data_IF_749114132073
#
_entry.id   IF_749114132073
#
_cell.length_a   1.000
_cell.length_b   1.000
_cell.length_c   1.000
_cell.angle_alpha   90.00
_cell.angle_beta   90.00
_cell.angle_gamma   90.00
#
_symmetry.space_group_name_H-M   'P 1'
#
loop_
_entity.id
_entity.type
_entity.pdbx_description
1 polymer ?
#
# COMPACT_ATOMS: atom_id res chain seq x y z
N UNK A 1 -31.91 -34.97 -5.63
CA UNK A 1 -32.52 -33.95 -4.85
C UNK A 1 -31.44 -33.72 -3.57
N UNK A 2 -31.12 -32.45 -3.40
CA UNK A 2 -31.40 -31.15 -3.59
C UNK A 2 -30.22 -30.16 -3.36
N UNK A 3 -30.09 -29.38 -4.22
CA UNK A 3 -29.36 -28.67 -4.55
C UNK A 3 -29.27 -27.10 -3.42
N UNK A 4 -28.96 -26.65 -2.71
CA UNK A 4 -28.85 -25.74 -1.83
C UNK A 4 -27.87 -24.46 -2.05
N UNK A 5 -28.32 -23.81 -3.26
CA UNK A 5 -27.56 -22.68 -4.19
C UNK A 5 -27.68 -21.78 -1.91
N UNK A 6 -26.21 -21.09 -1.78
CA UNK A 6 -26.42 -20.36 -1.16
C UNK A 6 -25.32 -18.88 -1.64
N UNK A 7 -26.30 -18.48 -2.74
CA UNK A 7 -25.53 -17.17 -2.70
C UNK A 7 -25.99 -16.15 -1.83
N UNK A 8 -24.96 -15.65 -1.04
CA UNK A 8 -25.84 -14.71 -0.09
C UNK A 8 -25.06 -13.48 -1.21
N UNK A 9 -25.94 -12.58 -1.13
CA UNK A 9 -26.06 -11.16 -1.69
C UNK A 9 -26.15 -10.20 -0.88
N UNK A 10 -24.26 -10.21 -0.60
CA UNK A 10 -23.89 -8.78 0.37
C UNK A 10 -25.37 -7.63 0.22
N UNK A 11 -26.02 -6.97 0.78
CA UNK A 11 -26.88 -6.07 0.24
C UNK A 11 -25.49 -4.95 0.32
N UNK A 12 -25.33 -4.11 -0.03
CA UNK A 12 -25.23 -2.87 -0.55
C UNK A 12 -26.11 -1.73 -0.02
N UNK A 13 -26.66 -2.31 0.64
CA UNK A 13 -28.13 -0.92 0.28
C UNK A 13 -28.40 -0.10 1.45
N UNK A 14 -27.45 -0.52 2.64
CA UNK A 14 -27.73 0.38 4.48
C UNK A 14 -26.75 1.24 4.86
N UNK A 15 -25.59 1.30 3.84
CA UNK A 15 -24.36 1.81 4.30
C UNK A 15 -24.28 3.57 3.60
N UNK A 16 -25.17 3.82 3.00
CA UNK A 16 -24.79 5.32 1.93
C UNK A 16 -24.97 6.29 2.99
N UNK A 17 -25.89 6.34 4.40
CA UNK A 17 -26.32 7.08 4.79
C UNK A 17 -24.90 7.90 5.98
N UNK A 18 -24.05 7.39 6.11
CA UNK A 18 -23.14 7.57 6.92
C UNK A 18 -22.11 7.95 6.47
N UNK A 19 -21.15 8.29 4.91
CA UNK A 19 -20.15 8.90 4.58
C UNK A 19 -19.91 10.53 3.84
N UNK A 20 -18.90 10.86 4.48
CA UNK A 20 -18.38 12.06 3.79
C UNK A 20 -17.88 11.83 2.14
N UNK A 21 -18.43 12.78 1.37
CA UNK A 21 -18.15 12.79 0.35
C UNK A 21 -17.43 13.78 -0.22
N UNK A 22 -16.22 13.66 -0.55
CA UNK A 22 -15.30 14.85 -0.91
C UNK A 22 -14.74 14.70 -2.88
N UNK A 23 -15.75 15.47 -3.57
CA UNK A 23 -15.80 15.72 -4.95
C UNK A 23 -14.68 17.39 -5.43
N UNK A 24 -13.69 16.34 -5.90
CA UNK A 24 -12.68 17.74 -6.60
C UNK A 24 -13.31 18.81 -7.36
N UNK A 25 -13.80 19.93 -7.04
CA UNK A 25 -14.87 20.78 -8.05
C UNK A 25 -13.66 21.19 -9.73
N UNK A 26 -12.44 21.29 -9.78
CA UNK A 26 -12.18 21.19 -11.15
C UNK A 26 -10.70 20.54 -11.09
N UNK A 27 -10.65 19.82 -12.54
CA UNK A 27 -9.59 19.11 -12.37
C UNK A 27 -7.88 20.38 -12.45
N UNK A 28 -6.78 19.62 -12.01
CA UNK A 28 -5.59 20.91 -11.82
C UNK A 28 -4.27 20.24 -12.02
N UNK A 29 -3.34 20.84 -12.78
CA UNK A 29 -2.45 20.48 -12.95
C UNK A 29 -1.07 20.97 -11.99
N UNK A 30 -2.23 21.84 -11.23
CA UNK A 30 -0.72 22.45 -9.62
C UNK A 30 -1.13 21.95 -8.94
N UNK A 31 -0.28 20.72 -7.79
CA UNK A 31 -0.39 20.03 -7.19
C UNK A 31 -1.18 20.74 -6.01
N UNK A 32 -1.90 19.85 -5.59
CA UNK A 32 -2.97 19.82 -4.07
C UNK A 32 -2.40 19.09 -3.19
N UNK A 33 -1.78 19.74 -2.36
CA UNK A 33 -1.52 19.15 -0.61
C UNK A 33 -3.09 18.88 0.28
N UNK A 34 -3.46 18.16 0.55
CA UNK A 34 -4.56 17.63 1.25
C UNK A 34 -4.43 16.85 2.35
N UNK A 35 -3.88 16.85 3.28
CA UNK A 35 -3.18 16.15 4.21
C UNK A 35 -4.28 16.21 5.57
N UNK A 36 -5.12 17.60 5.36
CA UNK A 36 -6.37 17.76 5.83
C UNK A 36 -7.15 16.56 5.84
N UNK A 37 -7.04 15.77 5.05
CA UNK A 37 -8.49 14.43 4.22
C UNK A 37 -7.91 13.42 5.21
N UNK A 38 -8.63 13.38 6.55
CA UNK A 38 -8.26 12.29 7.07
C UNK A 38 -9.27 12.31 8.18
N UNK A 39 -9.85 10.51 8.19
CA UNK A 39 -10.66 10.44 9.76
C UNK A 39 -10.79 10.89 10.37
N UNK A 40 -9.56 10.88 11.34
CA UNK A 40 -9.59 11.77 12.88
C UNK A 40 -9.53 13.16 12.60
N UNK A 41 -10.01 13.46 11.40
CA UNK A 41 -10.05 15.42 11.55
C UNK A 41 -11.85 15.41 10.96
N UNK A 42 -12.27 14.59 10.41
CA UNK A 42 -13.67 14.59 9.69
C UNK A 42 -14.63 13.76 10.77
N UNK A 43 -14.77 12.63 11.69
CA UNK A 43 -15.03 12.69 12.25
C UNK A 43 -16.12 12.80 13.43
N UNK A 44 -15.58 14.09 13.75
CA UNK A 44 -16.94 14.97 14.89
C UNK A 44 -17.66 16.10 14.40
N UNK A 45 -16.68 16.27 12.81
CA UNK A 45 -16.68 18.22 12.35
C UNK A 45 -17.87 18.56 11.72
N UNK A 46 -18.71 19.43 11.37
CA UNK A 46 -19.57 19.55 11.08
C UNK A 46 -19.21 19.97 9.29
N UNK A 47 -20.17 20.05 8.06
CA UNK A 47 -19.96 19.82 7.06
C UNK A 47 -19.18 21.40 6.94
N UNK A 48 -19.20 22.19 7.05
CA UNK A 48 -18.90 23.82 7.34
C UNK A 48 -17.42 23.72 8.19
N UNK A 49 -17.09 23.02 8.91
CA UNK A 49 -15.45 22.94 10.07
C UNK A 49 -15.36 22.35 8.88
N UNK A 50 -15.63 21.45 8.20
CA UNK A 50 -14.24 19.89 7.26
C UNK A 50 -14.55 21.26 6.02
N UNK A 51 -15.04 22.17 5.89
CA UNK A 51 -14.94 23.19 4.18
C UNK A 51 -13.80 24.33 4.81
N UNK A 52 -13.96 24.48 6.19
CA UNK A 52 -12.87 25.53 6.49
C UNK A 52 -11.30 24.77 6.77
N UNK A 53 -11.24 23.70 6.89
CA UNK A 53 -9.91 23.14 7.01
C UNK A 53 -8.99 23.49 5.85
N UNK A 54 -7.71 23.51 6.30
CA UNK A 54 -6.41 24.33 5.18
C UNK A 54 -6.43 22.71 3.92
N UNK A 55 -5.94 23.12 3.15
CA UNK A 55 -5.24 22.67 1.99
C UNK A 55 -4.49 23.55 1.20
N UNK A 56 -3.41 23.26 0.68
CA UNK A 56 -2.25 24.01 -0.51
C UNK A 56 -2.84 24.00 -1.85
N UNK A 57 -2.80 24.83 -2.49
CA UNK A 57 -3.00 25.34 -4.26
C UNK A 57 -1.71 25.44 -4.37
N UNK A 58 -0.19 24.68 -4.67
CA UNK A 58 0.50 25.22 -5.05
C UNK A 58 1.32 25.58 -3.53
N UNK A 59 1.98 26.70 -3.99
CA UNK A 59 2.41 27.02 -2.54
C UNK A 59 1.21 28.16 -1.74
N UNK A 60 -0.12 28.59 -2.23
CA UNK A 60 -0.72 28.90 -1.25
C UNK A 60 -1.56 28.22 -0.37
N UNK A 61 -1.91 28.45 0.42
CA UNK A 61 -3.08 28.53 1.65
C UNK A 61 -4.39 28.62 1.14
N UNK A 62 -5.22 27.36 0.88
CA UNK A 62 -6.88 27.63 0.75
C UNK A 62 -7.50 26.79 1.66
N UNK A 63 -8.69 26.97 1.34
CA UNK A 63 -9.41 26.35 2.27
C UNK A 63 -10.19 24.91 1.18
N UNK A 64 -9.69 23.69 2.16
CA UNK A 64 -10.72 22.83 1.38
C UNK A 64 -12.23 22.64 0.79
N UNK A 65 -13.44 23.60 1.23
CA UNK A 65 -14.35 23.88 0.65
C UNK A 65 -14.00 24.80 -0.29
N UNK A 66 -13.08 25.55 -0.99
CA UNK A 66 -12.38 25.93 -2.28
C UNK A 66 -12.31 25.10 -3.14
N UNK A 67 -11.29 23.67 -3.45
CA UNK A 67 -10.85 22.67 -4.07
C UNK A 67 -12.02 21.47 -4.25
N UNK A 68 -12.77 21.29 -2.98
CA UNK A 68 -14.39 20.10 -3.29
C UNK A 68 -14.98 20.75 -2.21
N UNK A 69 -15.99 20.20 -3.47
CA UNK A 69 -17.43 20.03 -2.87
C UNK A 69 -17.58 18.70 -1.45
N UNK A 70 -18.22 19.44 -0.54
CA UNK A 70 -18.21 18.43 0.42
C UNK A 70 -19.81 18.15 0.41
N UNK A 71 -19.91 16.75 1.16
CA UNK A 71 -21.22 16.21 0.97
C UNK A 71 -21.45 15.16 2.60
N UNK A 72 -22.24 15.16 3.33
CA UNK A 72 -21.88 14.87 4.33
C UNK A 72 -21.19 15.41 5.42
N UNK A 73 -21.05 14.86 7.05
CA UNK A 73 -20.40 15.68 8.12
C UNK A 73 -20.60 14.70 9.17
N UNK A 74 -19.54 14.28 10.13
CA UNK A 74 -19.51 13.90 11.53
C UNK A 74 -19.57 12.13 11.21
N UNK A 75 -18.83 11.51 10.16
CA UNK A 75 -18.39 10.67 9.50
C UNK A 75 -16.40 10.10 9.59
N UNK A 76 -16.34 9.00 10.14
CA UNK A 76 -14.90 8.33 9.71
C UNK A 76 -15.02 7.60 8.72
N UNK A 77 -15.85 7.61 7.43
CA UNK A 77 -15.82 7.35 6.27
C UNK A 77 -15.65 8.37 5.17
N UNK A 78 -14.91 8.17 4.40
CA UNK A 78 -14.71 9.31 3.52
C UNK A 78 -14.20 8.77 2.28
N UNK A 79 -15.42 9.19 1.66
CA UNK A 79 -15.18 9.01 -0.30
C UNK A 79 -14.75 10.05 -1.14
N UNK A 80 -13.48 9.71 -1.81
CA UNK A 80 -12.49 11.14 -2.36
C UNK A 80 -13.19 10.59 -4.27
N UNK A 81 -13.68 11.78 -4.74
CA UNK A 81 -13.54 11.50 -6.20
C UNK A 81 -13.56 12.95 -7.23
N UNK A 82 -13.05 12.50 -8.49
CA UNK A 82 -13.11 13.17 -9.24
C UNK A 82 -11.43 12.83 -10.03
N UNK A 83 -10.60 14.14 -10.40
CA UNK A 83 -9.40 13.70 -10.82
C UNK A 83 -7.89 14.28 -9.98
N UNK A 84 -8.12 12.86 -9.26
CA UNK A 84 -6.81 13.44 -8.32
C UNK A 84 -5.31 13.13 -8.62
N UNK A 85 -4.93 13.23 -9.44
CA UNK A 85 -3.82 12.57 -9.92
C UNK A 85 -2.67 13.70 -9.44
N UNK A 86 -2.85 14.75 -9.25
CA UNK A 86 -2.11 15.56 -8.75
C UNK A 86 -2.72 16.08 -7.18
N UNK A 87 -4.11 15.37 -6.66
CA UNK A 87 -3.63 15.36 -5.11
C UNK A 87 -2.60 14.77 -4.21
N UNK A 88 -2.09 15.08 -3.29
CA UNK A 88 -1.16 14.34 -2.67
C UNK A 88 -1.82 14.66 -1.06
N UNK A 89 -1.15 13.38 -0.03
CA UNK A 89 -1.17 13.63 1.12
C UNK A 89 -2.54 13.02 2.07
N UNK A 90 -3.37 12.52 1.06
CA UNK A 90 -4.40 12.15 1.46
C UNK A 90 -4.35 11.06 2.13
N UNK A 91 -5.24 11.13 3.84
CA UNK A 91 -5.06 10.00 4.57
C UNK A 91 -3.53 10.10 5.70
N UNK A 92 -3.11 11.29 5.36
CA UNK A 92 -1.27 11.29 5.72
C UNK A 92 -1.68 11.09 7.58
N UNK A 93 -1.30 10.61 8.09
CA UNK A 93 -0.88 10.36 9.76
C UNK A 93 -2.65 10.02 10.64
N UNK A 94 -2.95 9.32 9.40
CA UNK A 94 -4.38 8.95 10.22
C UNK A 94 -4.29 7.82 10.90
N UNK A 95 -5.23 7.58 11.76
CA UNK A 95 -4.94 6.45 12.72
C UNK A 95 -6.37 5.60 13.02
N UNK A 96 -7.46 6.03 12.07
CA UNK A 96 -8.60 5.20 11.89
C UNK A 96 -9.73 5.53 10.86
N UNK A 97 -10.53 4.73 11.03
CA UNK A 97 -11.60 5.26 10.08
C UNK A 97 -11.59 4.68 8.39
N UNK A 98 -11.96 5.19 7.87
CA UNK A 98 -11.74 4.27 5.97
C UNK A 98 -11.65 5.82 5.08
N UNK A 99 -11.01 5.50 3.87
CA UNK A 99 -10.82 6.71 2.84
C UNK A 99 -10.77 5.87 1.67
N UNK A 100 -12.22 5.85 1.32
CA UNK A 100 -12.05 5.15 -0.45
C UNK A 100 -11.95 6.28 -1.36
N UNK A 101 -10.75 6.46 -2.31
CA UNK A 101 -10.40 6.90 -3.50
C UNK A 101 -10.85 6.42 -4.80
N UNK A 102 -12.15 6.78 -5.33
CA UNK A 102 -12.46 6.32 -6.66
C UNK A 102 -12.09 6.44 -8.07
N UNK A 103 -10.84 7.10 -7.92
CA UNK A 103 -9.82 7.43 -9.53
C UNK A 103 -8.28 7.20 -9.11
N UNK A 104 -7.39 7.52 -10.00
CA UNK A 104 -6.29 8.14 -9.69
C UNK A 104 -5.87 8.88 -8.32
N UNK A 105 -4.47 8.68 -7.92
CA UNK A 105 -4.50 9.67 -6.85
C UNK A 105 -2.73 10.02 -6.80
N UNK A 106 -3.10 10.70 -6.30
CA UNK A 106 -0.83 11.82 -6.38
C UNK A 106 -0.38 10.91 -5.56
N UNK A 107 0.65 11.74 -5.29
CA UNK A 107 1.84 10.73 -4.36
C UNK A 107 1.63 11.00 -2.63
N UNK A 108 2.36 10.19 -2.00
CA UNK A 108 2.36 10.25 -0.92
C UNK A 108 0.28 10.15 0.36
N UNK A 109 -0.14 9.39 -0.68
CA UNK A 109 -1.13 8.53 0.11
C UNK A 109 -0.73 8.32 1.33
N UNK A 110 -1.30 8.11 2.39
CA UNK A 110 -1.04 7.34 3.54
C UNK A 110 -0.15 7.69 4.42
N UNK A 111 0.71 8.37 3.76
CA UNK A 111 1.68 8.63 4.41
C UNK A 111 1.57 8.55 5.86
N UNK A 112 2.72 8.04 6.64
CA UNK A 112 2.75 8.40 8.27
C UNK A 112 1.35 7.46 8.65
N UNK A 113 0.59 6.70 7.99
CA UNK A 113 -0.39 6.07 8.59
C UNK A 113 -0.12 5.37 9.64
N UNK A 114 -1.36 5.22 10.64
CA UNK A 114 -0.66 4.53 11.58
C UNK A 114 -2.18 3.63 12.34
N UNK A 115 -3.47 3.75 11.18
CA UNK A 115 -4.03 2.81 11.41
C UNK A 115 -5.37 3.28 10.07
N UNK A 116 -6.50 2.06 10.56
CA UNK A 116 -7.64 2.60 9.48
C UNK A 116 -7.50 2.15 8.02
N UNK A 117 -8.25 2.28 7.27
CA UNK A 117 -8.17 1.35 6.05
C UNK A 117 -8.31 2.49 4.80
N UNK A 118 -7.82 2.53 3.46
CA UNK A 118 -7.41 3.11 2.05
C UNK A 118 -7.95 2.39 1.62
N UNK A 119 -8.55 2.40 0.32
CA UNK A 119 -8.58 1.99 -0.61
C UNK A 119 -8.19 2.65 -1.64
N UNK A 120 -8.20 1.97 -2.74
CA UNK A 120 -7.74 3.12 -4.46
C UNK A 120 -8.06 2.23 -5.18
N UNK A 121 -9.06 3.04 -5.80
CA UNK A 121 -9.72 1.70 -7.12
C UNK A 121 -9.00 2.24 -8.54
N UNK A 122 -7.89 3.06 -8.80
CA UNK A 122 -7.23 3.63 -9.77
C UNK A 122 -5.88 3.20 -9.10
N UNK A 123 -4.90 4.15 -9.93
CA UNK A 123 -3.54 4.26 -9.59
C UNK A 123 -3.15 5.07 -8.30
N UNK A 124 -1.72 4.77 -7.67
CA UNK A 124 -1.21 5.76 -6.82
C UNK A 124 0.10 6.00 -7.31
N UNK A 125 0.42 7.36 -6.65
CA UNK A 125 1.59 8.05 -7.16
C UNK A 125 2.78 7.48 -6.34
N UNK A 126 3.91 7.97 -5.99
CA UNK A 126 4.87 7.69 -5.53
C UNK A 126 4.73 7.83 -3.98
N UNK A 127 5.40 6.92 -3.12
CA UNK A 127 5.70 6.75 -1.84
C UNK A 127 4.31 6.77 -1.28
N UNK A 128 3.69 5.88 -2.03
CA UNK A 128 2.03 5.81 -1.33
C UNK A 128 2.76 4.57 0.08
N UNK A 129 1.78 4.64 1.30
CA UNK A 129 2.46 4.18 2.77
C UNK A 129 3.42 4.66 3.11
N UNK A 130 4.34 5.52 2.69
CA UNK A 130 5.76 5.89 3.27
C UNK A 130 5.39 6.03 4.64
N UNK A 131 6.72 5.52 5.48
CA UNK A 131 6.40 5.65 7.14
C UNK A 131 5.14 5.44 7.62
N UNK A 132 3.84 4.36 7.24
CA UNK A 132 3.20 3.74 7.48
C UNK A 132 3.90 3.04 9.11
N UNK A 133 2.74 2.88 9.96
CA UNK A 133 2.97 2.57 11.34
C UNK A 133 2.04 1.27 11.33
N UNK A 134 0.63 1.41 10.56
CA UNK A 134 -0.19 0.88 10.91
C UNK A 134 -1.16 0.91 9.96
N UNK A 135 -2.51 0.18 10.06
CA UNK A 135 -3.24 0.00 9.35
C UNK A 135 -2.69 -0.63 7.68
N UNK A 136 -3.78 -0.08 6.81
CA UNK A 136 -4.18 -1.09 5.36
C UNK A 136 -4.46 0.03 4.24
N UNK A 137 -3.44 -0.28 3.31
CA UNK A 137 -3.68 0.35 2.23
C UNK A 137 -3.98 -0.38 0.80
N UNK A 138 -4.85 -0.54 0.04
CA UNK A 138 -5.20 -1.56 -0.94
C UNK A 138 -5.30 -0.55 -2.21
N UNK A 139 -4.50 -0.64 -3.33
CA UNK A 139 -4.49 -0.18 -4.55
C UNK A 139 -4.84 -1.01 -5.75
N UNK A 140 -5.94 -0.87 -6.40
CA UNK A 140 -6.47 -1.93 -7.05
C UNK A 140 -5.82 -1.63 -8.49
N UNK A 141 -4.99 -0.48 -9.28
CA UNK A 141 -4.03 -0.26 -9.87
C UNK A 141 -2.70 -0.21 -9.93
N UNK A 142 -2.20 0.21 -10.37
CA UNK A 142 -0.46 0.35 -10.37
C UNK A 142 0.17 1.46 -8.88
N UNK A 143 1.03 1.02 -8.56
CA UNK A 143 1.91 2.02 -7.84
C UNK A 143 2.75 2.45 -8.56
N UNK A 144 3.35 3.90 -8.25
CA UNK A 144 4.83 4.77 -8.00
C UNK A 144 5.73 3.90 -7.61
N UNK A 145 6.83 4.81 -7.67
CA UNK A 145 8.16 4.37 -6.50
C UNK A 145 7.76 4.52 -4.92
N UNK A 146 8.64 3.37 -4.76
CA UNK A 146 9.14 4.15 -3.43
C UNK A 146 8.12 3.76 -2.17
N UNK A 147 6.93 2.58 -2.66
CA UNK A 147 5.66 2.26 -1.69
C UNK A 147 6.18 1.68 -0.74
N UNK A 148 5.72 1.99 0.41
CA UNK A 148 5.89 1.82 1.90
C UNK A 148 7.62 2.12 2.30
N UNK A 149 8.37 2.91 1.56
CA UNK A 149 9.11 3.50 1.78
C UNK A 149 9.74 4.39 2.94
N UNK A 150 10.91 4.38 3.54
CA UNK A 150 11.36 5.49 4.15
C UNK A 150 11.99 6.87 3.50
N UNK A 151 11.77 7.98 4.17
CA UNK A 151 12.28 9.05 2.80
C UNK A 151 13.88 9.18 3.22
N UNK A 152 14.68 9.95 2.17
CA UNK A 152 15.63 10.42 2.23
C UNK A 152 16.25 10.82 3.15
N UNK A 153 17.09 10.48 4.34
CA UNK A 153 17.51 10.48 5.57
C UNK A 153 17.20 9.87 6.69
N UNK A 154 16.04 9.29 6.47
CA UNK A 154 15.51 8.41 7.64
C UNK A 154 15.73 6.82 7.41
N UNK A 155 15.60 6.67 8.85
CA UNK A 155 15.84 5.62 8.98
C UNK A 155 14.85 4.34 8.97
N UNK A 156 13.66 4.59 9.12
CA UNK A 156 12.35 3.52 9.12
C UNK A 156 11.83 4.04 7.63
N UNK A 157 11.05 2.50 6.79
CA UNK A 157 10.26 2.80 6.25
C UNK A 157 8.78 2.29 6.69
N UNK A 158 7.86 1.40 6.07
CA UNK A 158 6.83 0.82 7.08
C UNK A 158 7.42 -0.22 8.13
N UNK A 159 6.72 0.46 8.83
CA UNK A 159 7.35 -0.13 10.45
C UNK A 159 6.17 -1.36 10.98
N UNK A 160 4.53 -1.26 10.42
CA UNK A 160 3.62 -2.18 10.77
C UNK A 160 2.69 -1.65 9.49
N UNK A 161 1.29 -2.80 9.36
CA UNK A 161 0.41 -2.64 8.43
C UNK A 161 0.96 -3.28 7.10
N UNK A 162 -0.51 -2.82 6.21
CA UNK A 162 -0.02 -4.02 5.06
C UNK A 162 -0.37 -2.70 4.14
N UNK A 163 0.17 -3.28 3.01
CA UNK A 163 0.23 -2.58 1.62
C UNK A 163 -0.14 -3.83 0.43
N UNK A 164 -1.32 -3.27 -0.13
CA UNK A 164 -1.39 -4.36 -1.15
C UNK A 164 -1.49 -3.26 -2.90
N UNK A 165 -0.84 -3.92 -3.58
CA UNK A 165 -0.99 -2.97 -4.92
C UNK A 165 -1.65 -4.57 -6.26
N UNK A 166 -2.25 -4.24 -6.28
CA UNK A 166 -2.96 -5.64 -7.27
C UNK A 166 -2.42 -5.25 -8.75
N UNK A 167 -1.78 -3.93 -9.62
CA UNK A 167 -1.11 -3.85 -10.27
C UNK A 167 0.43 -3.96 -10.28
N UNK A 168 1.26 -2.99 -11.17
CA UNK A 168 2.58 -2.94 -11.19
C UNK A 168 3.35 -2.03 -9.78
N UNK A 169 4.41 -1.99 -9.04
CA UNK A 169 4.81 -0.93 -8.45
C UNK A 169 6.51 -1.03 -8.78
N UNK A 170 6.50 0.19 -9.02
CA UNK A 170 7.97 0.83 -8.84
C UNK A 170 9.09 0.55 -8.31
N UNK A 171 9.87 1.58 -8.65
CA UNK A 171 11.08 0.87 -7.60
C UNK A 171 10.98 1.70 -6.44
N UNK A 172 12.21 1.06 -5.87
CA UNK A 172 12.33 0.51 -4.49
C UNK A 172 10.99 0.71 -3.28
N UNK A 173 10.56 -0.36 -3.37
CA UNK A 173 9.25 -0.68 -2.72
C UNK A 173 9.80 -1.16 -1.37
N UNK A 174 9.62 -0.41 -0.09
CA UNK A 174 10.26 -1.58 1.35
C UNK A 174 11.40 -1.46 1.62
N UNK A 175 11.79 0.34 0.76
CA UNK A 175 12.89 0.84 1.18
C UNK A 175 13.00 1.16 2.92
N UNK A 176 14.16 0.61 2.88
CA UNK A 176 14.42 0.69 5.01
C UNK A 176 12.97 -0.06 5.68
N UNK A 177 12.35 -0.60 5.30
CA UNK A 177 11.03 -1.08 6.38
C UNK A 177 11.76 -2.20 7.28
N UNK A 178 10.53 -1.85 8.25
CA UNK A 178 11.36 -3.12 9.75
C UNK A 178 10.35 -3.66 10.25
N UNK A 179 9.05 -3.56 9.69
CA UNK A 179 8.12 -4.74 9.75
C UNK A 179 6.90 -4.83 8.91
N UNK A 180 6.00 -5.10 8.91
CA UNK A 180 4.86 -5.23 7.85
C UNK A 180 4.82 -6.31 6.69
N UNK A 181 3.43 -5.93 6.02
CA UNK A 181 3.77 -6.80 4.75
C UNK A 181 3.40 -5.78 3.45
N UNK A 182 3.65 -5.79 2.27
CA UNK A 182 3.54 -5.21 1.33
C UNK A 182 3.80 -6.27 0.17
N UNK A 183 2.66 -6.35 -0.59
CA UNK A 183 2.20 -7.29 -1.51
C UNK A 183 2.02 -6.69 -2.89
N UNK A 184 2.49 -7.23 -3.79
CA UNK A 184 2.71 -7.00 -5.20
C UNK A 184 1.89 -8.12 -6.12
N UNK A 185 0.92 -7.37 -6.70
CA UNK A 185 0.82 -8.77 -7.77
C UNK A 185 1.03 -9.28 -9.17
N UNK A 186 1.29 -7.68 -9.23
CA UNK A 186 2.16 -7.47 -10.74
C UNK A 186 3.41 -7.38 -10.85
N UNK A 187 4.22 -6.76 -11.14
CA UNK A 187 5.72 -6.36 -11.07
C UNK A 187 6.20 -5.24 -10.34
N UNK A 188 7.17 -5.71 -10.06
CA UNK A 188 8.43 -4.44 -8.77
C UNK A 188 9.00 -4.31 -9.58
N UNK A 189 9.83 -3.10 -9.06
CA UNK A 189 10.56 -2.68 -10.42
C UNK A 189 12.20 -2.99 -9.35
N UNK A 190 13.24 -2.02 -9.58
CA UNK A 190 14.64 -2.20 -9.31
C UNK A 190 14.82 -2.18 -7.47
N UNK A 191 15.03 -2.52 -6.75
CA UNK A 191 15.88 -2.34 -5.69
C UNK A 191 14.76 -2.54 -4.29
N UNK A 192 13.62 -3.59 -4.72
CA UNK A 192 12.62 -4.12 -3.85
C UNK A 192 13.70 -4.09 -2.24
N UNK A 193 12.82 -4.01 -1.55
CA UNK A 193 13.67 -4.59 0.03
C UNK A 193 14.71 -3.96 0.11
N UNK A 194 15.62 -2.55 -0.75
CA UNK A 194 16.62 -1.81 -0.33
C UNK A 194 17.17 -1.71 1.08
N UNK A 195 18.17 -2.19 1.56
CA UNK A 195 18.60 -1.82 3.39
C UNK A 195 17.12 -1.98 3.89
N UNK A 196 16.21 -3.12 4.00
CA UNK A 196 15.31 -3.57 4.79
C UNK A 196 15.77 -3.95 5.77
N UNK A 197 15.02 -3.57 7.31
CA UNK A 197 15.76 -3.92 8.39
C UNK A 197 14.65 -5.24 8.41
N UNK A 198 13.60 -5.38 8.55
CA UNK A 198 12.84 -6.84 8.65
C UNK A 198 11.50 -6.47 8.02
N UNK A 199 10.90 -7.45 7.92
CA UNK A 199 9.32 -7.80 7.23
C UNK A 199 9.08 -8.53 5.94
N UNK A 200 8.26 -8.71 5.15
CA UNK A 200 8.07 -9.12 4.13
C UNK A 200 7.23 -8.41 2.79
N UNK A 201 8.04 -8.63 1.80
CA UNK A 201 7.70 -8.63 0.42
C UNK A 201 7.16 -9.51 -0.08
N UNK A 202 6.17 -9.45 -1.42
CA UNK A 202 5.38 -10.83 -1.63
C UNK A 202 5.05 -10.23 -2.99
N UNK A 203 5.90 -10.42 -4.00
CA UNK A 203 5.67 -10.08 -5.52
C UNK A 203 5.54 -11.07 -6.54
N UNK A 204 4.26 -11.26 -7.39
CA UNK A 204 3.26 -12.16 -7.77
C UNK A 204 4.22 -12.02 -9.04
N UNK A 205 4.49 -11.15 -9.86
CA UNK A 205 4.84 -11.13 -11.19
C UNK A 205 6.67 -11.44 -11.45
N UNK A 206 7.02 -10.22 -12.19
CA UNK A 206 8.16 -10.15 -12.15
C UNK A 206 9.09 -9.15 -11.13
N UNK A 207 10.14 -9.68 -10.13
CA UNK A 207 11.18 -8.89 -9.12
C UNK A 207 12.13 -8.65 -9.86
N UNK A 208 12.32 -7.16 -9.66
CA UNK A 208 13.27 -6.33 -10.90
C UNK A 208 14.55 -6.45 -10.18
N UNK A 209 15.87 -5.87 -10.42
CA UNK A 209 17.08 -6.16 -10.67
C UNK A 209 17.57 -5.49 -9.01
N UNK A 210 18.74 -5.82 -8.17
CA UNK A 210 19.14 -5.69 -6.87
C UNK A 210 18.17 -6.14 -5.92
N UNK A 211 17.36 -6.63 -5.90
CA UNK A 211 16.29 -6.92 -5.03
C UNK A 211 17.12 -7.09 -3.42
N UNK A 212 16.65 -7.21 -2.65
CA UNK A 212 17.13 -6.75 -1.15
C UNK A 212 18.64 -6.24 -0.73
N UNK A 213 19.14 -5.41 -1.38
CA UNK A 213 20.64 -4.31 -1.78
C UNK A 213 20.33 -4.22 -0.51
N UNK A 214 21.27 -4.37 0.27
CA UNK A 214 22.02 -4.19 2.18
C UNK A 214 20.70 -4.49 3.08
N UNK A 215 19.82 -5.25 2.84
CA UNK A 215 18.88 -5.99 3.50
C UNK A 215 19.61 -6.66 4.72
N UNK A 216 19.25 -6.43 5.90
CA UNK A 216 19.65 -6.89 6.96
C UNK A 216 18.73 -8.47 7.58
N UNK A 217 17.64 -8.35 7.76
CA UNK A 217 16.82 -9.16 7.51
C UNK A 217 15.45 -9.20 7.31
N UNK A 218 14.68 -10.62 6.80
CA UNK A 218 13.08 -10.08 6.76
C UNK A 218 13.20 -11.22 5.46
N UNK A 219 12.18 -11.16 4.80
CA UNK A 219 11.68 -11.87 3.42
C UNK A 219 11.56 -11.12 2.11
N UNK A 220 12.34 -11.65 0.87
CA UNK A 220 11.46 -11.28 -0.46
C UNK A 220 10.69 -11.94 -0.88
N UNK A 221 10.00 -12.86 -1.53
CA UNK A 221 9.02 -13.94 -1.86
C UNK A 221 8.81 -13.58 -3.52
N UNK A 222 9.47 -14.56 -4.16
CA UNK A 222 8.99 -13.84 -6.00
C UNK A 222 8.31 -14.98 -6.29
N UNK A 223 7.48 -14.98 -6.19
CA UNK A 223 6.37 -16.14 -7.20
C UNK A 223 6.55 -16.73 -8.44
N UNK A 224 6.50 -14.95 -9.36
CA UNK A 224 6.74 -15.53 -10.78
C UNK A 224 8.64 -14.92 -11.25
N UNK A 225 8.77 -14.35 -11.87
CA UNK A 225 10.50 -14.19 -12.74
C UNK A 225 10.94 -13.12 -11.88
N UNK A 226 12.43 -13.82 -11.69
CA UNK A 226 12.99 -13.02 -10.76
C UNK A 226 14.75 -12.99 -12.14
N UNK A 227 14.82 -11.47 -11.50
CA UNK A 227 16.73 -10.94 -12.36
C UNK A 227 17.67 -11.44 -11.28
N UNK A 228 18.73 -11.46 -12.27
CA UNK A 228 19.37 -12.36 -11.34
C UNK A 228 20.07 -11.70 -9.69
N UNK A 229 19.86 -12.41 -8.42
CA UNK A 229 20.59 -11.55 -7.30
C UNK A 229 21.84 -11.43 -7.47
N UNK A 230 21.98 -10.46 -6.27
CA UNK A 230 23.34 -9.51 -5.73
C UNK A 230 24.39 -10.96 -6.02
N UNK A 231 25.35 -10.71 -6.47
CA UNK A 231 26.88 -12.07 -5.91
C UNK A 231 26.98 -11.74 -4.39
N UNK A 232 26.21 -10.82 -3.40
CA UNK A 232 26.21 -10.90 -2.20
C UNK A 232 24.91 -12.14 -0.81
N UNK A 233 24.36 -12.21 -2.38
CA UNK A 233 22.94 -13.52 -1.75
C UNK A 233 23.80 -15.04 -2.35
N UNK A 234 23.31 -16.23 -1.36
CA UNK A 234 24.05 -17.66 -1.66
C UNK A 234 22.91 -18.21 -1.45
N UNK A 235 23.07 -19.00 -2.48
CA UNK A 235 21.81 -19.66 -2.40
C UNK A 235 22.08 -21.20 -1.25
N UNK A 236 21.12 -21.36 -0.41
CA UNK A 236 21.30 -22.12 1.17
C UNK A 236 20.50 -23.74 0.38
N UNK A 237 19.11 -23.35 0.17
CA UNK A 237 18.84 -24.58 -0.35
C UNK A 237 17.24 -24.78 -1.11
N UNK A 238 16.74 -26.15 -1.94
CA UNK A 238 15.27 -25.95 -2.06
C UNK A 238 14.46 -26.35 -0.91
N UNK A 239 13.47 -25.69 -0.40
CA UNK A 239 12.53 -26.16 0.64
C UNK A 239 11.14 -25.39 0.33
N UNK A 240 10.04 -26.24 1.52
CA UNK A 240 8.71 -25.60 1.44
C UNK A 240 8.80 -24.98 2.81
N UNK A 241 8.91 -23.16 2.73
CA UNK A 241 8.29 -22.38 3.60
C UNK A 241 7.40 -22.90 4.33
N UNK A 242 7.18 -23.15 5.44
CA UNK A 242 5.55 -23.88 5.72
C UNK A 242 5.11 -22.54 6.52
N UNK A 243 5.51 -21.20 6.88
CA UNK A 243 4.95 -19.86 7.21
C UNK A 243 4.35 -19.10 6.17
N UNK A 244 5.10 -19.49 4.64
CA UNK A 244 3.84 -18.95 3.86
C UNK A 244 2.57 -19.46 3.55
N UNK A 245 2.69 -19.95 4.16
CA UNK A 245 0.58 -20.74 4.28
C UNK A 245 -0.06 -19.78 4.83
N UNK A 246 0.41 -19.47 5.77
CA UNK A 246 -0.16 -18.34 6.82
C UNK A 246 -0.37 -16.91 6.17
N UNK A 247 0.34 -16.48 5.53
CA UNK A 247 0.51 -15.30 5.13
C UNK A 247 -0.48 -15.83 3.86
N UNK A 248 -0.27 -16.81 3.10
CA UNK A 248 -0.94 -16.74 1.40
C UNK A 248 -2.31 -17.06 1.60
N UNK A 249 -2.77 -17.87 2.89
CA UNK A 249 -4.63 -17.97 3.50
C UNK A 249 -4.83 -16.50 3.35
N UNK A 250 -4.41 -15.93 3.93
CA UNK A 250 -4.77 -14.94 4.53
C UNK A 250 -4.88 -13.43 3.83
N UNK A 251 -3.94 -13.75 3.00
CA UNK A 251 -3.90 -13.00 1.32
C UNK A 251 -5.49 -13.90 0.39
N UNK A 252 -4.93 -14.95 0.47
CA UNK A 252 -6.65 -15.63 -0.37
C UNK A 252 -8.17 -15.19 0.54
N UNK A 253 -8.04 -14.98 1.45
CA UNK A 253 -9.07 -14.07 2.89
C UNK A 253 -9.54 -12.54 2.20
N UNK A 254 -8.40 -12.30 1.77
CA UNK A 254 -8.19 -10.70 0.94
C UNK A 254 -8.59 -10.52 -0.21
N UNK A 255 -9.16 -11.86 -1.27
CA UNK A 255 -8.83 -11.42 -2.34
C UNK A 255 -7.99 -11.80 -3.29
N UNK A 256 -6.57 -11.59 -2.67
CA UNK A 256 -5.21 -11.39 -3.57
C UNK A 256 -5.15 -13.03 -4.55
N UNK A 257 -5.27 -13.60 -5.72
CA UNK A 257 -4.71 -14.54 -6.45
C UNK A 257 -3.99 -15.24 -5.86
N UNK A 258 -4.30 -16.42 -4.73
CA UNK A 258 -3.26 -17.33 -4.63
C UNK A 258 -3.50 -18.55 -4.71
N UNK A 259 -2.66 -18.89 -5.73
CA UNK A 259 -2.97 -20.70 -6.29
C UNK A 259 -2.61 -21.93 -5.29
N UNK A 260 -2.80 -23.18 -5.35
CA UNK A 260 -2.59 -24.06 -4.91
C UNK A 260 -0.50 -24.68 -4.76
N UNK A 261 -0.48 -24.28 -5.93
CA UNK A 261 0.91 -23.71 -6.15
C UNK A 261 2.16 -23.34 -5.35
N UNK A 262 1.26 -22.27 -5.63
CA UNK A 262 2.11 -21.21 -4.75
C UNK A 262 2.13 -21.73 -2.80
N UNK A 263 1.23 -22.42 -2.54
CA UNK A 263 1.30 -22.81 -0.95
C UNK A 263 2.04 -23.84 -0.77
N UNK A 264 2.09 -24.84 -1.70
CA UNK A 264 2.74 -26.19 -1.67
C UNK A 264 3.76 -26.19 -2.39
N UNK A 265 4.42 -25.20 -3.23
CA UNK A 265 4.99 -25.08 -4.16
C UNK A 265 6.84 -25.46 -3.46
N UNK A 266 7.87 -25.67 -4.14
CA UNK A 266 9.11 -25.55 -3.79
C UNK A 266 9.16 -24.13 -3.86
N UNK A 267 10.50 -23.69 -2.71
CA UNK A 267 11.60 -22.54 -2.91
C UNK A 267 12.92 -22.64 -3.72
N UNK A 268 13.38 -21.57 -4.19
CA UNK A 268 14.81 -21.58 -3.94
C UNK A 268 15.07 -20.70 -3.04
N UNK A 269 15.99 -21.07 -1.72
CA UNK A 269 15.93 -20.13 -0.80
C UNK A 269 17.61 -19.78 -0.71
N UNK A 270 17.56 -18.30 -1.16
CA UNK A 270 18.95 -17.57 -0.96
C UNK A 270 19.12 -17.20 0.42
N UNK A 271 20.35 -16.72 0.90
CA UNK A 271 20.61 -16.03 2.41
C UNK A 271 21.08 -15.30 2.04
N UNK A 272 21.69 -13.42 2.29
CA UNK A 272 21.58 -12.06 2.36
C UNK A 272 21.34 -11.34 2.94
N UNK A 273 21.92 -9.70 2.70
CA UNK A 273 23.21 -9.63 1.97
C UNK A 273 24.06 -9.40 3.13
N UNK A 274 25.45 -10.12 2.85
CA UNK A 274 25.93 -10.55 3.41
C UNK A 274 27.49 -9.56 3.52
N UNK A 275 27.33 -8.38 2.75
CA UNK A 275 27.87 -7.09 3.18
C UNK A 275 26.29 -5.95 3.82
N UNK A 276 25.86 -6.58 4.72
CA UNK A 276 25.23 -6.23 5.81
C UNK A 276 25.12 -7.63 6.73
N UNK A 277 24.37 -7.32 7.24
CA UNK A 277 23.55 -8.57 8.73
C UNK A 277 23.38 -10.06 8.02
N UNK A 278 23.67 -10.39 6.97
CA UNK A 278 23.63 -11.42 6.14
C UNK A 278 22.29 -12.42 6.81
N UNK A 279 21.28 -11.86 7.07
CA UNK A 279 19.55 -12.45 7.98
C UNK A 279 18.58 -12.33 7.02
N UNK A 280 19.43 -11.66 5.85
CA UNK A 280 17.79 -11.82 4.95
C UNK A 280 17.61 -12.98 4.35
N UNK A 281 16.45 -13.19 3.60
CA UNK A 281 16.30 -14.38 2.71
C UNK A 281 15.52 -13.33 1.34
N UNK A 282 15.69 -14.05 0.29
CA UNK A 282 15.16 -14.24 -1.14
C UNK A 282 14.60 -15.39 -1.50
N UNK A 283 13.15 -15.73 -1.40
CA UNK A 283 12.93 -16.88 -1.94
C UNK A 283 12.07 -16.65 -3.59
N UNK A 284 12.36 -17.54 -3.79
CA UNK A 284 12.20 -17.67 -5.58
C UNK A 284 11.50 -18.79 -5.89
N UNK A 285 10.55 -19.18 -6.13
CA UNK A 285 9.52 -20.01 -6.51
C UNK A 285 9.97 -21.00 -7.68
N UNK A 286 9.89 -22.22 -7.93
CA UNK A 286 10.20 -23.16 -8.96
C UNK A 286 9.63 -23.61 -9.98
#
# INVERSE_FOLDING_TARGET
>A
MGCVSCAGSISDSADEKDEIILRLREPSTIPIEADSITPDLFAERKQSEIKALPAFYGRREVLLGDLFAVDGERSDRIVVQGDLGHVKKIGQGMSRGRIEVQSDIGPHLGAHMRGGEITVRGNAGDWAGAHMAGGSIWIHGNAGHHVGAGYPGEKRGVNRGVIIVEGNAGSRIGAVMRRGLIVVTGNAGEFAGARMIAGSIFVFGHLGKRAGAGMKRGSIVAFGTCEPLLPTYRFESVCQPVFLRIFLNRLQEWGVPVTPEMSQGFFRRYSGDITSLGKGEILIHD
#
